data_IF_397935479507
#
_entry.id   IF_397935479507
#
_cell.length_a   1.000
_cell.length_b   1.000
_cell.length_c   1.000
_cell.angle_alpha   90.00
_cell.angle_beta   90.00
_cell.angle_gamma   90.00
#
_symmetry.space_group_name_H-M   'P 1'
#
loop_
_entity.id
_entity.type
_entity.pdbx_description
1 polymer ?
#
# COMPACT_ATOMS: atom_id res chain seq x y z
N UNK A 1 -49.67 -25.43 -15.49
CA UNK A 1 -47.98 -25.43 -14.50
C UNK A 1 -46.57 -24.71 -15.42
N UNK A 2 -47.02 -23.65 -15.76
CA UNK A 2 -45.90 -22.70 -16.14
C UNK A 2 -45.81 -21.61 -15.21
N UNK A 3 -44.68 -21.39 -14.53
CA UNK A 3 -44.45 -20.15 -13.65
C UNK A 3 -43.16 -19.07 -14.43
N UNK A 4 -43.25 -18.29 -15.45
CA UNK A 4 -42.77 -17.17 -15.42
C UNK A 4 -41.73 -16.93 -14.79
N UNK A 5 -40.40 -16.72 -15.12
CA UNK A 5 -39.65 -16.22 -14.18
C UNK A 5 -39.32 -14.70 -14.82
N UNK A 6 -39.78 -13.78 -13.87
CA UNK A 6 -39.68 -12.64 -13.81
C UNK A 6 -38.54 -12.36 -13.84
N UNK A 7 -37.52 -11.81 -14.91
CA UNK A 7 -36.35 -11.48 -15.18
C UNK A 7 -35.95 -10.25 -13.98
N UNK A 8 -35.56 -9.88 -12.87
CA UNK A 8 -35.48 -8.58 -11.74
C UNK A 8 -35.18 -7.78 -13.15
N UNK A 9 -35.32 -6.65 -13.11
CA UNK A 9 -35.01 -5.53 -13.84
C UNK A 9 -33.87 -4.78 -12.45
N UNK A 10 -32.65 -4.73 -13.31
CA UNK A 10 -31.66 -4.32 -12.71
C UNK A 10 -31.70 -2.63 -12.63
N UNK A 11 -32.28 -2.28 -11.90
CA UNK A 11 -32.22 -0.90 -11.81
C UNK A 11 -30.92 -0.19 -12.10
N UNK A 12 -30.55 0.38 -12.77
CA UNK A 12 -29.17 1.22 -12.79
C UNK A 12 -29.05 1.82 -11.22
N UNK A 13 -29.08 1.30 -10.40
CA UNK A 13 -28.47 2.94 -8.99
C UNK A 13 -27.03 3.09 -9.38
N UNK A 14 -27.21 4.70 -9.44
CA UNK A 14 -26.11 5.46 -9.56
C UNK A 14 -25.35 4.92 -8.36
N UNK A 15 -24.43 4.04 -9.13
CA UNK A 15 -22.70 3.89 -8.29
C UNK A 15 -22.30 5.40 -8.25
N UNK A 16 -22.42 5.83 -6.84
CA UNK A 16 -21.69 6.48 -6.41
C UNK A 16 -20.17 6.20 -6.60
N UNK A 17 -19.48 6.87 -7.31
CA UNK A 17 -18.19 6.17 -7.50
C UNK A 17 -17.11 6.84 -6.17
N UNK A 18 -17.41 5.32 -5.43
CA UNK A 18 -16.50 5.70 -4.34
C UNK A 18 -15.22 5.70 -3.95
N UNK A 19 -14.97 7.37 -4.03
CA UNK A 19 -13.45 8.53 -4.21
C UNK A 19 -12.70 7.36 -3.43
N UNK A 20 -12.22 6.08 -4.05
CA UNK A 20 -10.35 6.06 -3.84
C UNK A 20 -10.17 6.40 -2.89
N UNK A 21 -9.82 6.46 -1.37
CA UNK A 21 -8.88 7.27 -0.19
C UNK A 21 -7.96 6.82 -0.38
N UNK A 22 -7.02 8.04 -0.68
CA UNK A 22 -5.31 7.44 -1.46
C UNK A 22 -4.85 7.58 -0.27
N UNK A 23 -4.39 5.83 0.29
CA UNK A 23 -3.35 5.70 1.29
C UNK A 23 -2.41 5.16 1.10
N UNK A 24 -1.90 5.95 2.21
CA UNK A 24 -0.22 6.58 2.34
C UNK A 24 0.55 5.05 3.21
N UNK A 25 1.76 5.28 2.44
CA UNK A 25 2.65 4.32 3.14
C UNK A 25 2.54 4.21 4.66
N UNK A 26 2.57 4.83 5.35
CA UNK A 26 2.74 4.96 7.25
C UNK A 26 1.23 4.12 7.73
N UNK A 27 0.08 4.47 6.75
CA UNK A 27 -0.87 3.87 7.01
C UNK A 27 -1.28 2.21 6.75
N UNK A 28 0.08 1.84 5.76
CA UNK A 28 0.33 0.28 5.41
C UNK A 28 1.01 0.17 6.04
N UNK A 29 2.05 0.38 6.80
CA UNK A 29 2.68 0.24 7.82
C UNK A 29 2.35 -0.37 9.25
N UNK A 30 0.85 0.89 9.23
CA UNK A 30 0.75 0.81 10.99
C UNK A 30 -0.42 -0.67 10.63
N UNK A 31 -0.80 -0.41 9.54
CA UNK A 31 -1.92 -1.96 9.14
C UNK A 31 -1.30 -3.04 9.31
N UNK A 32 -0.04 -3.59 8.91
CA UNK A 32 0.97 -4.31 8.94
C UNK A 32 1.33 -4.55 10.49
N UNK A 33 1.49 -3.45 11.12
CA UNK A 33 1.82 -3.11 12.83
C UNK A 33 0.91 -3.80 13.91
N UNK A 34 -0.18 -3.56 13.24
CA UNK A 34 -1.46 -3.79 14.30
C UNK A 34 -1.62 -5.24 14.46
N UNK A 35 -1.97 -5.79 13.09
CA UNK A 35 -2.03 -7.19 12.60
C UNK A 35 -1.07 -7.83 13.04
N UNK A 36 -0.11 -7.62 13.19
CA UNK A 36 1.38 -8.57 14.00
C UNK A 36 0.98 -8.51 15.45
N UNK A 37 0.48 -7.42 15.74
CA UNK A 37 0.28 -7.24 17.44
C UNK A 37 -1.20 -8.23 17.79
N UNK A 38 -2.02 -8.98 17.01
CA UNK A 38 -2.84 -9.42 16.84
C UNK A 38 -4.48 -9.11 16.73
N UNK A 39 -3.97 -7.76 16.46
CA UNK A 39 -5.55 -7.10 16.43
C UNK A 39 -5.99 -7.89 15.00
N UNK A 40 -7.68 -7.78 15.35
CA UNK A 40 -8.64 -8.55 14.47
C UNK A 40 -8.59 -7.39 13.29
N UNK A 41 -9.37 -7.52 12.04
CA UNK A 41 -9.06 -6.94 10.71
C UNK A 41 -10.23 -5.52 10.67
N UNK A 42 -11.28 -6.76 11.48
CA UNK A 42 -12.77 -5.20 11.91
C UNK A 42 -12.23 -3.80 12.52
N UNK A 43 -11.29 -4.27 13.94
CA UNK A 43 -10.67 -3.23 14.32
C UNK A 43 -9.84 -2.32 13.88
N UNK A 44 -9.15 -3.01 13.08
CA UNK A 44 -7.81 -2.23 12.47
C UNK A 44 -8.61 -1.41 11.42
N UNK A 45 -9.72 -1.27 10.85
CA UNK A 45 -10.86 -1.09 9.82
C UNK A 45 -11.58 -0.03 10.64
N UNK A 46 -12.07 0.14 11.97
CA UNK A 46 -12.66 0.87 12.98
C UNK A 46 -11.19 2.22 12.93
N UNK A 47 -10.56 1.81 13.74
CA UNK A 47 -9.58 2.82 14.23
C UNK A 47 -8.26 3.79 13.07
N UNK A 48 -7.92 3.00 12.03
CA UNK A 48 -7.55 3.34 10.73
C UNK A 48 -8.74 4.35 9.32
N UNK A 49 -10.45 4.01 9.96
CA UNK A 49 -11.06 4.25 8.95
C UNK A 49 -10.54 3.64 7.39
N UNK A 50 -10.27 2.01 6.95
CA UNK A 50 -9.65 1.72 5.68
C UNK A 50 -10.75 0.49 5.74
N UNK A 51 -11.32 0.30 4.69
CA UNK A 51 -12.25 -0.69 4.35
C UNK A 51 -11.49 -2.59 4.99
N UNK A 52 -12.14 -3.05 5.21
CA UNK A 52 -11.39 -4.42 5.78
C UNK A 52 -11.03 -4.87 4.62
N UNK A 53 -11.64 -5.25 3.10
CA UNK A 53 -10.92 -5.57 2.00
C UNK A 53 -9.32 -5.14 1.78
N UNK A 54 -9.52 -3.41 2.21
CA UNK A 54 -8.68 -3.21 1.38
C UNK A 54 -7.23 -3.31 2.53
N UNK A 55 -7.53 -3.41 3.51
CA UNK A 55 -6.44 -4.26 4.79
C UNK A 55 -6.00 -5.43 4.61
N UNK A 56 -6.87 -6.12 4.06
CA UNK A 56 -6.94 -7.37 3.61
C UNK A 56 -5.54 -8.01 2.23
N UNK A 57 -5.97 -6.56 1.11
CA UNK A 57 -4.86 -6.50 -0.17
C UNK A 57 -3.65 -6.09 0.50
N UNK A 58 -3.49 -5.03 1.71
CA UNK A 58 -2.02 -4.24 2.44
C UNK A 58 -1.46 -5.54 2.91
N UNK A 59 -2.10 -6.47 3.82
CA UNK A 59 -1.00 -8.08 4.34
C UNK A 59 -0.72 -8.80 3.49
N UNK A 60 -1.80 -9.01 2.07
CA UNK A 60 -0.95 -10.08 1.02
C UNK A 60 0.05 -8.95 0.61
N UNK A 61 0.34 -8.09 0.47
CA UNK A 61 1.36 -7.12 -0.26
C UNK A 61 2.43 -6.40 0.70
N UNK A 62 2.58 -7.29 1.86
CA UNK A 62 3.45 -7.03 3.10
C UNK A 62 4.90 -7.19 2.98
N UNK A 63 5.36 -8.88 1.97
CA UNK A 63 6.50 -8.87 1.97
C UNK A 63 7.03 -7.91 1.02
N UNK A 64 6.09 -7.43 0.13
CA UNK A 64 6.84 -6.25 -1.29
C UNK A 64 7.05 -4.95 -0.38
N UNK A 65 5.93 -4.82 0.41
CA UNK A 65 5.85 -3.21 1.16
C UNK A 65 7.58 -3.63 2.20
N UNK A 66 7.54 -4.77 2.93
CA UNK A 66 8.50 -4.64 3.48
C UNK A 66 10.10 -4.93 2.98
N UNK A 67 10.17 -5.45 1.77
CA UNK A 67 11.51 -5.17 0.56
C UNK A 67 11.67 -3.82 -0.06
N UNK A 68 10.54 -3.42 0.03
CA UNK A 68 10.67 -1.99 -0.28
C UNK A 68 11.21 -0.45 0.79
N UNK A 69 10.44 -1.41 2.06
CA UNK A 69 10.87 -0.61 2.98
C UNK A 69 12.07 -0.30 3.87
N UNK A 70 13.07 -1.75 3.66
CA UNK A 70 14.55 -1.76 3.73
C UNK A 70 15.29 -0.93 2.72
N UNK A 71 14.67 -1.25 1.70
CA UNK A 71 15.38 -0.30 0.41
C UNK A 71 15.40 0.82 0.41
N UNK A 72 13.83 1.43 1.31
CA UNK A 72 14.13 2.72 1.32
C UNK A 72 14.87 3.18 2.61
N UNK A 73 14.61 2.71 3.75
CA UNK A 73 15.27 3.07 5.06
C UNK A 73 16.61 3.21 4.67
N UNK A 74 17.52 2.45 4.00
CA UNK A 74 18.80 2.27 3.26
C UNK A 74 19.06 3.91 2.52
N UNK A 75 17.64 4.45 2.32
CA UNK A 75 18.02 5.33 1.56
C UNK A 75 17.14 6.59 2.09
N UNK A 76 16.79 6.56 3.00
CA UNK A 76 15.69 7.36 3.68
C UNK A 76 16.16 8.88 4.37
N UNK A 77 17.70 9.16 4.35
CA UNK A 77 18.43 10.31 4.32
C UNK A 77 18.01 11.81 3.72
N UNK A 78 17.04 11.19 2.26
CA UNK A 78 17.59 12.60 1.21
C UNK A 78 16.49 12.46 0.93
N UNK A 79 14.94 12.94 1.22
CA UNK A 79 13.72 13.68 -0.01
C UNK A 79 13.42 12.74 -1.08
N UNK A 80 13.04 11.60 -0.90
CA UNK A 80 12.83 10.75 -2.72
C UNK A 80 11.98 10.69 -2.42
N UNK A 81 10.50 10.36 -1.88
CA UNK A 81 9.42 9.63 -1.79
C UNK A 81 8.46 10.31 -2.82
N UNK A 82 8.72 11.21 -3.71
CA UNK A 82 7.43 11.73 -4.64
C UNK A 82 8.42 11.72 -6.46
N UNK A 83 9.83 11.26 -6.49
CA UNK A 83 10.50 11.17 -7.75
C UNK A 83 10.56 9.89 -8.33
N UNK A 84 10.47 9.26 -9.52
CA UNK A 84 10.42 8.04 -9.89
C UNK A 84 11.84 8.00 -10.18
N UNK A 85 12.62 7.72 -9.88
CA UNK A 85 14.51 7.10 -9.84
C UNK A 85 14.42 6.69 -10.93
N UNK A 86 15.18 7.45 -12.26
CA UNK A 86 15.80 6.68 -13.45
C UNK A 86 16.84 5.61 -12.55
N UNK A 87 17.18 4.56 -13.53
CA UNK A 87 18.18 3.36 -13.73
C UNK A 87 19.49 4.24 -13.41
N UNK A 88 19.69 5.32 -14.19
CA UNK A 88 21.25 6.42 -14.15
C UNK A 88 21.11 7.29 -12.77
N UNK A 89 20.17 7.26 -12.14
CA UNK A 89 20.40 8.01 -10.66
C UNK A 89 20.61 6.94 -9.70
N UNK A 90 20.32 5.50 -9.70
CA UNK A 90 20.69 4.28 -8.51
C UNK A 90 21.97 4.07 -9.25
N UNK A 91 22.57 4.35 -10.03
CA UNK A 91 23.98 3.48 -10.55
C UNK A 91 24.47 4.68 -10.01
N UNK A 92 24.32 6.03 -10.06
CA UNK A 92 25.03 7.21 -9.79
C UNK A 92 25.27 6.92 -8.21
N UNK A 93 24.10 7.10 -7.77
CA UNK A 93 23.97 7.05 -5.99
C UNK A 93 25.02 5.58 -5.56
N UNK A 94 24.98 4.41 -6.17
CA UNK A 94 25.54 3.71 -6.19
C UNK A 94 27.08 3.49 -5.96
N UNK A 95 27.31 4.11 -7.38
CA UNK A 95 29.17 4.67 -7.51
C UNK A 95 29.31 5.78 -6.33
N UNK A 96 28.40 6.46 -5.61
CA UNK A 96 28.75 7.89 -4.72
C UNK A 96 28.93 7.17 -3.41
N UNK A 97 28.39 5.51 -2.97
CA UNK A 97 28.23 5.35 -1.91
C UNK A 97 29.68 4.66 -1.63
N UNK A 98 29.79 3.86 -2.92
CA UNK A 98 31.45 2.92 -2.78
C UNK A 98 32.71 4.33 -2.58
N UNK A 99 32.45 5.20 -3.51
CA UNK A 99 33.25 6.28 -3.05
C UNK A 99 33.66 6.96 -1.67
N UNK A 100 32.54 7.25 -1.39
CA UNK A 100 32.34 7.61 0.09
C UNK A 100 32.88 6.77 0.89
N UNK A 101 32.88 5.77 1.31
CA UNK A 101 33.25 4.45 1.83
C UNK A 101 35.00 4.16 1.83
N UNK A 102 35.40 4.63 0.57
CA UNK A 102 36.83 4.45 0.36
C UNK A 102 37.74 5.58 0.48
N UNK A 103 36.72 7.02 0.87
CA UNK A 103 37.31 7.95 1.39
C UNK A 103 37.48 8.44 2.94
N UNK A 104 37.09 7.55 3.83
CA UNK A 104 36.62 7.12 5.13
C UNK A 104 37.38 6.19 5.56
#
# INVERSE_FOLDING_TARGET
MERRLLKRKHSPGQSDKKNSKVITLEQRIDVIRRHADGHSNSKISSDISLHEVTITKILKQETALKERSSAVSSFSSLGAAARKRSIVMIEMESLLSVWIEDCN
#
